data_IF_415803970705
#
_entry.id   IF_415803970705
#
_cell.length_a   1.000
_cell.length_b   1.000
_cell.length_c   1.000
_cell.angle_alpha   90.00
_cell.angle_beta   90.00
_cell.angle_gamma   90.00
#
_symmetry.space_group_name_H-M   'P 1'
#
loop_
_entity.id
_entity.type
_entity.pdbx_description
1 polymer ?
#
# COMPACT_ATOMS: atom_id res chain seq x y z
N UNK A 1 -31.89 5.67 -9.89
CA UNK A 1 -31.25 6.89 -9.29
C UNK A 1 -30.21 6.52 -8.97
N UNK A 2 -29.27 5.91 -9.81
CA UNK A 2 -27.91 5.52 -9.45
C UNK A 2 -26.87 6.53 -9.21
N UNK A 3 -27.01 7.07 -7.75
CA UNK A 3 -26.33 7.76 -7.00
C UNK A 3 -24.53 6.88 -7.57
N UNK A 4 -24.21 7.53 -8.46
CA UNK A 4 -22.27 7.32 -8.80
C UNK A 4 -21.79 8.54 -7.91
N UNK A 5 -21.44 7.69 -6.29
CA UNK A 5 -20.60 8.70 -5.65
C UNK A 5 -19.20 9.15 -5.95
N UNK A 6 -19.54 9.78 -7.15
CA UNK A 6 -18.35 10.33 -7.59
C UNK A 6 -17.37 10.96 -6.74
N UNK A 7 -16.12 10.05 -6.88
CA UNK A 7 -14.91 9.96 -5.15
C UNK A 7 -14.50 11.87 -5.01
N UNK A 8 -14.92 12.26 -4.53
CA UNK A 8 -14.55 13.73 -3.88
C UNK A 8 -13.10 13.98 -4.38
N UNK A 9 -12.56 14.60 -5.15
CA UNK A 9 -10.82 14.74 -5.38
C UNK A 9 -10.75 15.97 -5.11
N UNK A 10 -10.43 15.62 -3.51
CA UNK A 10 -9.51 17.20 -3.01
C UNK A 10 -8.69 18.16 -3.61
N UNK A 11 -7.98 17.59 -4.16
CA UNK A 11 -6.44 18.30 -4.70
C UNK A 11 -6.82 17.83 -6.48
N UNK A 12 -5.83 18.69 -7.43
CA UNK A 12 -5.69 18.76 -8.85
C UNK A 12 -4.60 17.22 -9.10
N UNK A 13 -4.78 17.22 -10.46
CA UNK A 13 -3.68 16.20 -10.58
C UNK A 13 -2.66 16.70 -10.66
N UNK A 14 -2.21 17.90 -10.77
CA UNK A 14 -0.82 18.19 -11.05
C UNK A 14 -0.23 18.17 -8.91
N UNK A 15 -1.15 18.52 -8.54
CA UNK A 15 -0.43 18.51 -6.81
C UNK A 15 -0.63 17.06 -6.24
N UNK A 16 -0.98 15.59 -7.10
CA UNK A 16 -0.79 14.51 -7.11
C UNK A 16 0.66 14.09 -7.83
N UNK A 17 1.33 14.53 -8.91
CA UNK A 17 2.07 14.32 -9.70
C UNK A 17 3.04 14.72 -8.47
N UNK A 18 2.96 15.68 -7.98
CA UNK A 18 4.08 16.41 -7.59
C UNK A 18 4.14 15.73 -6.40
N UNK A 19 2.87 15.07 -5.50
CA UNK A 19 3.01 14.41 -4.08
C UNK A 19 4.26 12.79 -4.51
N UNK A 20 3.58 12.72 -5.63
CA UNK A 20 4.23 11.45 -6.22
C UNK A 20 5.37 11.85 -6.21
N UNK A 21 6.22 12.77 -6.94
CA UNK A 21 7.51 13.25 -7.01
C UNK A 21 8.33 12.97 -5.98
N UNK A 22 7.87 13.73 -4.67
CA UNK A 22 8.51 14.33 -3.34
C UNK A 22 8.68 12.81 -2.76
N UNK A 23 7.53 12.08 -3.28
CA UNK A 23 7.73 10.72 -2.50
C UNK A 23 8.70 10.07 -2.89
N UNK A 24 8.93 9.83 -4.17
CA UNK A 24 9.72 9.09 -4.93
C UNK A 24 11.46 9.47 -4.57
N UNK A 25 11.74 10.61 -4.47
CA UNK A 25 12.44 11.49 -4.04
C UNK A 25 13.03 11.29 -2.71
N UNK A 26 12.32 11.40 -1.53
CA UNK A 26 12.50 11.07 -0.24
C UNK A 26 12.91 9.31 -0.27
N UNK A 27 12.42 8.37 -0.71
CA UNK A 27 12.63 7.33 -1.08
C UNK A 27 13.88 6.99 -1.33
N UNK A 28 14.18 7.55 -2.75
CA UNK A 28 15.47 7.14 -2.95
C UNK A 28 16.63 7.84 -2.37
N UNK A 29 16.05 8.59 -1.68
CA UNK A 29 17.82 9.89 -0.90
C UNK A 29 17.56 9.83 0.11
N UNK A 30 16.43 9.31 1.34
CA UNK A 30 16.51 9.10 2.51
C UNK A 30 16.37 8.14 2.81
N UNK A 31 15.74 6.92 2.14
CA UNK A 31 15.59 5.40 2.30
C UNK A 31 14.68 5.07 3.75
N UNK A 32 14.03 4.12 3.93
CA UNK A 32 13.92 3.23 4.71
C UNK A 32 14.79 2.45 5.65
N UNK A 33 14.47 2.75 7.35
CA UNK A 33 15.36 1.93 8.21
C UNK A 33 14.28 0.03 8.48
N UNK A 34 14.85 -0.43 7.97
CA UNK A 34 14.10 -1.80 7.92
C UNK A 34 15.79 -2.94 9.03
N UNK A 35 14.65 -3.28 9.89
CA UNK A 35 15.43 -3.46 11.24
C UNK A 35 15.52 -5.32 10.95
N UNK A 36 14.83 -5.78 10.23
CA UNK A 36 14.88 -6.96 10.13
C UNK A 36 15.83 -7.53 8.70
N UNK A 37 16.76 -8.63 9.10
CA UNK A 37 17.82 -9.03 7.92
C UNK A 37 17.40 -9.87 6.92
N UNK A 38 16.17 -10.33 6.98
CA UNK A 38 15.67 -10.90 6.14
C UNK A 38 15.00 -10.44 5.00
N UNK A 39 13.93 -9.14 5.13
CA UNK A 39 13.39 -8.34 4.61
C UNK A 39 14.59 -7.64 3.64
N UNK A 40 15.68 -7.30 4.33
CA UNK A 40 16.71 -6.70 3.68
C UNK A 40 17.28 -7.22 2.70
N UNK A 41 17.58 -8.32 2.68
CA UNK A 41 17.96 -9.23 1.86
C UNK A 41 16.72 -9.94 0.46
N UNK A 42 15.08 -9.28 0.83
CA UNK A 42 14.64 -9.63 -0.45
C UNK A 42 14.67 -8.38 -0.80
N UNK A 43 14.39 -7.19 -0.36
CA UNK A 43 15.02 -5.86 -1.30
C UNK A 43 15.80 -6.13 -1.76
N UNK A 44 17.42 -6.36 -1.47
CA UNK A 44 18.56 -6.60 -2.17
C UNK A 44 18.31 -7.22 -3.78
N UNK A 45 17.50 -8.85 -3.49
CA UNK A 45 17.72 -9.48 -4.65
C UNK A 45 16.42 -8.83 -5.17
N UNK A 46 15.05 -7.84 -5.41
CA UNK A 46 14.65 -6.85 -6.07
C UNK A 46 15.41 -5.61 -6.40
N UNK A 47 16.47 -5.76 -6.04
CA UNK A 47 17.56 -4.45 -6.68
C UNK A 47 17.79 -3.60 -6.07
N UNK A 48 17.31 -3.11 -4.97
CA UNK A 48 17.49 -2.06 -3.84
C UNK A 48 18.47 -1.97 -3.40
N UNK A 49 18.84 -0.72 -3.59
CA UNK A 49 20.52 -0.67 -2.59
C UNK A 49 20.20 -0.28 -1.31
N UNK A 50 20.91 -0.95 -0.52
CA UNK A 50 20.97 -1.11 1.08
C UNK A 50 22.22 -0.94 1.42
N UNK A 51 22.01 0.74 2.69
CA UNK A 51 23.60 0.89 3.57
C UNK A 51 23.44 0.19 4.40
N UNK A 52 24.04 -0.01 5.58
CA UNK A 52 24.23 -0.67 6.41
C UNK A 52 22.55 -1.17 6.82
N UNK A 53 21.12 -0.73 7.87
CA UNK A 53 19.62 -0.98 7.96
C UNK A 53 19.11 -0.28 6.96
N UNK A 54 19.07 0.68 6.31
CA UNK A 54 18.78 1.59 5.45
C UNK A 54 18.06 0.98 4.14
N UNK A 55 17.23 0.89 3.49
CA UNK A 55 16.61 0.50 2.03
C UNK A 55 16.46 1.87 1.24
N UNK A 56 16.91 1.59 0.49
CA UNK A 56 16.68 3.02 -0.73
C UNK A 56 15.74 2.70 -2.04
N UNK A 57 14.88 3.16 -2.34
CA UNK A 57 13.99 2.30 -3.15
C UNK A 57 14.00 3.59 -4.40
N UNK A 58 14.55 2.98 -6.03
CA UNK A 58 14.21 3.96 -6.65
C UNK A 58 13.16 3.40 -6.73
N UNK A 59 12.19 4.78 -8.37
CA UNK A 59 11.64 4.66 -8.80
C UNK A 59 10.92 3.37 -9.59
N UNK A 60 12.41 2.78 -9.99
CA UNK A 60 12.15 1.27 -11.13
C UNK A 60 11.54 0.64 -10.68
N UNK A 61 12.21 0.46 -9.02
CA UNK A 61 11.76 -0.64 -8.69
C UNK A 61 10.31 -0.22 -7.80
N UNK A 62 10.06 0.57 -7.79
CA UNK A 62 8.71 1.12 -7.04
C UNK A 62 7.50 1.31 -8.20
N UNK A 63 7.72 1.29 -8.85
CA UNK A 63 6.54 1.16 -10.63
C UNK A 63 6.57 -0.32 -10.69
N UNK A 64 7.89 -1.11 -11.01
CA UNK A 64 7.27 -3.01 -10.66
C UNK A 64 7.07 -3.64 -9.78
N UNK A 65 6.89 -2.59 -8.53
CA UNK A 65 6.11 -3.29 -7.31
C UNK A 65 4.78 -2.65 -7.06
N UNK A 66 4.21 -1.83 -7.82
CA UNK A 66 3.02 -1.12 -8.24
C UNK A 66 2.38 -2.13 -9.25
N UNK A 67 2.79 -2.63 -10.26
CA UNK A 67 2.56 -3.31 -11.68
C UNK A 67 2.64 -4.64 -11.26
N UNK A 68 3.05 -5.48 -9.92
CA UNK A 68 2.87 -6.85 -9.66
C UNK A 68 1.61 -6.56 -8.44
N UNK A 69 1.52 -5.42 -7.92
CA UNK A 69 0.06 -5.46 -6.60
C UNK A 69 -0.95 -5.56 -7.61
N UNK A 70 -2.25 -6.28 -7.20
CA UNK A 70 -3.69 -6.43 -8.02
C UNK A 70 -4.30 -5.02 -7.40
N UNK A 71 -5.10 -4.68 -8.89
CA UNK A 71 -6.27 -3.82 -8.30
C UNK A 71 -7.38 -3.92 -6.72
N UNK A 72 -7.84 -5.06 -7.20
CA UNK A 72 -8.58 -6.34 -6.11
C UNK A 72 -8.26 -7.31 -5.99
N UNK A 73 -8.02 -7.34 -4.24
CA UNK A 73 -8.26 -8.87 -3.95
C UNK A 73 -9.17 -9.43 -2.95
N UNK A 74 -9.52 -10.80 -2.43
CA UNK A 74 -10.31 -11.36 -1.46
C UNK A 74 -9.36 -11.90 -0.26
N UNK A 75 -10.21 -11.43 0.55
CA UNK A 75 -9.83 -11.67 1.97
C UNK A 75 -10.73 -12.54 2.41
N UNK A 76 -10.08 -13.88 2.65
CA UNK A 76 -11.02 -15.23 3.38
C UNK A 76 -11.11 -14.88 4.43
N UNK A 77 -12.19 -15.06 4.72
CA UNK A 77 -12.27 -15.71 6.46
C UNK A 77 -12.26 -16.52 6.41
N UNK A 78 -12.54 -17.17 7.93
CA UNK A 78 -12.58 -18.49 8.46
C UNK A 78 -14.17 -19.39 8.19
N UNK A 79 -14.44 -18.22 8.33
CA UNK A 79 -16.33 -18.28 7.86
C UNK A 79 -16.41 -17.99 6.42
N UNK A 80 -17.05 -18.27 5.43
CA UNK A 80 -16.64 -18.17 3.77
C UNK A 80 -18.04 -16.80 3.87
N UNK A 81 -18.60 -16.64 4.56
CA UNK A 81 -20.11 -15.17 4.72
C UNK A 81 -19.26 -14.23 5.25
N UNK A 82 -18.15 -14.43 5.87
CA UNK A 82 -17.43 -13.23 6.69
C UNK A 82 -16.37 -12.89 5.79
N UNK A 83 -15.76 -13.25 4.07
CA UNK A 83 -14.99 -13.33 3.47
C UNK A 83 -15.02 -11.64 2.77
N UNK A 84 -14.33 -10.87 2.96
CA UNK A 84 -14.39 -9.72 2.01
C UNK A 84 -13.80 -9.27 0.87
N UNK A 85 -14.29 -8.79 -0.48
CA UNK A 85 -13.46 -8.09 -1.54
C UNK A 85 -12.75 -6.67 -1.01
N UNK A 86 -11.70 -6.72 -1.10
CA UNK A 86 -11.10 -5.04 -1.24
C UNK A 86 -10.60 -4.72 -2.64
N UNK A 87 -10.63 -3.69 -2.80
CA UNK A 87 -10.66 -3.19 -3.69
C UNK A 87 -11.33 -1.51 -4.48
N UNK A 88 -11.52 -1.43 -5.25
CA UNK A 88 -12.17 -0.07 -6.19
C UNK A 88 -13.50 0.87 -5.43
N UNK A 89 -14.32 -0.37 -5.23
CA UNK A 89 -15.61 0.10 -4.91
C UNK A 89 -15.94 -0.07 -3.29
N UNK A 90 -15.32 -0.99 -2.76
CA UNK A 90 -15.17 -1.83 -1.21
C UNK A 90 -15.17 -0.69 -0.32
N UNK A 91 -16.09 -0.23 0.56
CA UNK A 91 -16.29 0.32 1.91
C UNK A 91 -16.16 -0.83 2.60
N UNK A 92 -15.39 -1.16 3.60
CA UNK A 92 -15.63 -2.07 4.63
C UNK A 92 -15.29 -1.46 6.16
N UNK A 93 -16.36 -1.77 6.63
CA UNK A 93 -16.50 -1.34 8.33
C UNK A 93 -15.93 -2.68 9.51
N UNK A 94 -14.78 -2.56 10.04
CA UNK A 94 -14.51 -3.59 10.64
C UNK A 94 -15.32 -2.56 12.52
N UNK A 95 -16.27 -2.97 12.69
CA UNK A 95 -16.73 -2.62 14.42
C UNK A 95 -15.83 -3.23 15.20
N UNK A 96 -15.48 -3.04 16.10
CA UNK A 96 -15.10 -3.56 17.27
C UNK A 96 -16.43 -4.49 18.01
N UNK A 97 -16.46 -5.18 17.92
CA UNK A 97 -17.47 -6.45 18.64
C UNK A 97 -16.63 -6.17 19.65
N UNK A 98 -16.49 -5.44 20.94
CA UNK A 98 -16.14 -6.06 22.07
C UNK A 98 -17.16 -6.31 22.90
N UNK A 99 -17.22 -7.78 23.07
CA UNK A 99 -17.99 -8.84 23.57
C UNK A 99 -18.05 -8.61 25.15
N UNK A 100 -18.67 -8.04 25.33
CA UNK A 100 -18.64 -7.76 27.52
C UNK A 100 -19.67 -9.23 27.76
N UNK A 101 -19.59 -9.98 27.80
CA UNK A 101 -19.85 -11.11 27.98
C UNK A 101 -20.54 -11.17 29.49
N UNK A 102 -21.45 -10.75 30.15
CA UNK A 102 -22.33 -10.46 31.43
C UNK A 102 -23.41 -11.48 30.92
#
# INVERSE_FOLDING_TARGET
MDINYDRYQAMSIDDVEKIHEYTVDVLTNTGIWVEDNEARDIFKKNGCRIENEKVFLNEKVIQTALENAPSEFRICAIEPRNSKTFGVEASILRGRRCGHHL
#
